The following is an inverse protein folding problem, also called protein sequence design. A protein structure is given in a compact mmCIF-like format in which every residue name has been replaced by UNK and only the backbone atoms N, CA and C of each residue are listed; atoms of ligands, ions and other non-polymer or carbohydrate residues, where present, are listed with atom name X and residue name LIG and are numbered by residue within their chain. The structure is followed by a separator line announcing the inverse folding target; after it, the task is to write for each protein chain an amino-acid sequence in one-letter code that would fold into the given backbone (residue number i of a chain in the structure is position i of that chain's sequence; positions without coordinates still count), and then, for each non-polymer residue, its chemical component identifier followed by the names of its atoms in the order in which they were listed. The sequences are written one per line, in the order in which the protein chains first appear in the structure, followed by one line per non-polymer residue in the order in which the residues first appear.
data_IF_055860002859
#
_entry.id   IF_055860002859
#
_cell.length_a   1.000
_cell.length_b   1.000
_cell.length_c   1.000
_cell.angle_alpha   90.00
_cell.angle_beta   90.00
_cell.angle_gamma   90.00
#
_symmetry.space_group_name_H-M   'P 1'
#
loop_
_entity.id
_entity.type
_entity.pdbx_description
1 polymer ?
#
# COMPACT_ATOMS: atom_id res chain seq x y z
N UNK A 1 15.56 -12.29 -8.11
CA UNK A 1 16.52 -12.86 -8.75
C UNK A 1 16.64 -12.86 -10.39
N UNK A 2 17.75 -12.43 -10.91
CA UNK A 2 16.98 -13.18 -12.31
C UNK A 2 17.53 -14.68 -12.81
N UNK A 3 16.19 -14.99 -13.11
CA UNK A 3 16.49 -16.85 -13.90
C UNK A 3 17.96 -16.87 -14.94
N UNK A 4 17.83 -15.75 -15.30
CA UNK A 4 18.69 -16.12 -16.78
C UNK A 4 20.31 -15.64 -16.05
N UNK A 5 20.10 -15.11 -14.90
CA UNK A 5 21.70 -14.44 -14.39
C UNK A 5 21.74 -14.68 -13.35
N UNK A 6 21.35 -15.48 -12.36
CA UNK A 6 21.14 -15.68 -10.66
C UNK A 6 21.89 -14.72 -9.78
N UNK A 7 20.99 -13.37 -10.47
CA UNK A 7 22.13 -12.45 -9.74
C UNK A 7 20.49 -11.39 -8.76
N UNK A 8 21.00 -10.58 -7.98
CA UNK A 8 19.76 -9.65 -7.78
C UNK A 8 20.20 -8.31 -7.98
N UNK A 9 19.61 -7.39 -8.01
CA UNK A 9 19.86 -6.01 -8.56
C UNK A 9 18.91 -4.78 -8.07
N UNK A 10 19.45 -3.85 -7.12
CA UNK A 10 18.59 -2.26 -6.99
C UNK A 10 18.12 -2.16 -8.22
N UNK A 11 16.97 -1.41 -7.92
CA UNK A 11 16.45 -1.00 -8.98
C UNK A 11 16.27 0.11 -8.84
N UNK A 12 15.81 0.59 -7.61
CA UNK A 12 15.61 2.01 -6.91
C UNK A 12 16.28 2.48 -5.55
N UNK A 13 16.62 3.41 -5.52
CA UNK A 13 17.48 3.69 -3.53
C UNK A 13 16.92 5.03 -3.37
N UNK A 14 15.63 5.44 -3.91
CA UNK A 14 14.91 7.03 -3.76
C UNK A 14 14.69 7.29 -2.60
N UNK A 15 13.79 6.12 -2.06
CA UNK A 15 12.48 5.91 -0.73
C UNK A 15 13.89 5.95 0.19
N UNK A 16 13.34 6.84 1.39
CA UNK A 16 13.63 6.55 2.30
C UNK A 16 14.14 5.44 3.60
N UNK A 17 12.80 4.99 3.42
CA UNK A 17 12.63 3.34 4.18
C UNK A 17 10.92 2.86 3.38
N UNK A 18 11.30 2.02 2.40
CA UNK A 18 10.49 1.34 1.26
C UNK A 18 9.81 0.10 2.21
N UNK A 19 8.62 0.24 2.18
CA UNK A 19 7.60 -1.01 2.94
C UNK A 19 7.08 -1.96 1.93
N UNK A 20 5.36 -1.48 2.49
CA UNK A 20 4.59 -2.33 1.50
C UNK A 20 4.52 -2.19 -0.08
N UNK A 21 4.46 -3.04 -0.95
CA UNK A 21 4.82 -2.99 -2.27
C UNK A 21 3.53 -3.79 -2.88
N UNK A 22 2.69 -3.14 -4.38
CA UNK A 22 2.12 -3.81 -4.91
C UNK A 22 1.71 -3.04 -6.26
N UNK A 23 1.66 -4.21 -7.47
CA UNK A 23 1.46 -3.36 -8.54
C UNK A 23 -0.14 -3.26 -8.89
N UNK A 24 0.25 -2.00 -10.05
CA UNK A 24 -1.77 -1.83 -10.39
C UNK A 24 -2.43 -2.97 -11.10
N UNK A 25 -3.13 -3.14 -11.22
CA UNK A 25 -4.33 -4.34 -12.09
C UNK A 25 -3.53 -4.52 -13.17
N UNK A 26 -2.94 -3.58 -14.41
CA UNK A 26 -2.36 -3.86 -15.33
C UNK A 26 -0.60 -4.05 -15.02
N UNK A 27 -0.50 -4.29 -14.25
CA UNK A 27 0.99 -4.49 -13.88
C UNK A 27 1.86 -3.25 -14.69
N UNK A 28 1.53 -1.91 -14.81
CA UNK A 28 2.59 -0.64 -15.75
C UNK A 28 2.46 0.42 -14.67
N UNK A 29 1.85 -0.09 -13.16
CA UNK A 29 2.86 0.97 -11.83
C UNK A 29 2.89 0.20 -10.88
N UNK A 30 3.79 0.39 -9.96
CA UNK A 30 4.47 -0.38 -9.13
C UNK A 30 4.47 0.79 -7.86
N UNK A 31 3.62 0.62 -6.82
CA UNK A 31 3.25 1.38 -5.71
C UNK A 31 4.37 0.86 -4.62
N UNK A 32 5.15 2.13 -3.52
CA UNK A 32 5.87 1.67 -2.84
C UNK A 32 5.69 2.48 -1.79
N UNK A 33 5.08 2.00 -0.37
CA UNK A 33 4.64 2.93 0.84
C UNK A 33 6.37 3.29 1.76
N UNK A 34 6.07 4.33 1.83
CA UNK A 34 7.45 4.73 2.53
C UNK A 34 7.43 5.18 3.94
N UNK A 35 7.84 4.05 5.00
CA UNK A 35 7.33 4.52 6.20
C UNK A 35 8.77 5.29 7.17
N UNK A 36 9.53 6.14 6.41
CA UNK A 36 10.68 6.97 6.79
C UNK A 36 10.61 7.98 8.22
N UNK A 37 9.30 8.50 7.80
CA UNK A 37 8.80 9.19 9.14
C UNK A 37 9.22 8.33 10.32
N UNK A 38 8.71 7.01 10.62
CA UNK A 38 8.86 6.33 11.69
C UNK A 38 10.33 6.12 12.52
N UNK A 39 11.45 6.66 11.39
CA UNK A 39 12.64 6.84 12.02
C UNK A 39 12.91 8.14 11.95
N UNK A 40 12.54 9.10 11.32
CA UNK A 40 13.14 10.50 11.08
C UNK A 40 12.11 11.54 10.93
N UNK A 41 12.10 12.16 11.91
CA UNK A 41 10.97 13.29 12.20
C UNK A 41 10.88 14.37 11.08
N UNK A 42 9.78 14.94 11.01
CA UNK A 42 9.37 15.59 9.59
C UNK A 42 9.11 14.72 8.12
N UNK A 43 9.94 13.64 8.22
CA UNK A 43 9.72 12.88 6.83
C UNK A 43 8.20 12.53 6.02
N UNK A 44 7.23 12.92 4.90
CA UNK A 44 6.74 12.68 4.33
C UNK A 44 5.95 11.07 5.03
N UNK A 45 4.48 10.64 4.97
CA UNK A 45 3.95 9.63 5.05
C UNK A 45 3.19 9.39 4.07
N UNK A 46 3.75 9.00 2.84
CA UNK A 46 3.28 8.79 1.21
C UNK A 46 3.63 7.39 0.59
N UNK A 47 2.70 6.94 -0.27
CA UNK A 47 2.86 6.12 -1.18
C UNK A 47 3.58 7.14 -2.19
N UNK A 48 4.60 5.79 -2.65
CA UNK A 48 4.97 6.51 -4.15
C UNK A 48 4.52 5.49 -5.38
N UNK A 49 4.57 6.02 -6.24
CA UNK A 49 4.29 5.02 -7.70
C UNK A 49 5.44 5.65 -8.49
N UNK A 50 5.70 4.24 -9.39
CA UNK A 50 6.90 4.16 -10.03
C UNK A 50 6.58 3.62 -11.57
N UNK A 51 6.60 4.09 -12.94
CA UNK A 51 5.88 3.51 -14.09
C UNK A 51 6.92 2.38 -14.44
N UNK A 52 6.18 1.43 -15.29
CA UNK A 52 7.16 -0.08 -15.09
C UNK A 52 7.36 -0.65 -16.82
N UNK A 53 8.34 0.10 -17.11
CA UNK A 53 8.68 -0.47 -18.30
C UNK A 53 8.82 -1.81 -18.86
N UNK A 54 8.68 -1.81 -20.31
CA UNK A 54 8.84 -3.28 -20.95
C UNK A 54 9.84 -3.83 -20.38
N UNK A 55 10.45 -3.27 -20.45
CA UNK A 55 12.04 -3.93 -19.85
C UNK A 55 12.08 -3.90 -17.99
N UNK A 56 11.07 -4.12 -17.51
CA UNK A 56 10.91 -3.97 -16.16
C UNK A 56 11.95 -3.14 -15.35
N UNK A 57 12.31 -1.96 -15.78
CA UNK A 57 12.96 -0.50 -15.85
C UNK A 57 12.18 -0.11 -14.51
N UNK A 58 11.92 0.33 -13.55
CA UNK A 58 11.14 1.56 -12.92
C UNK A 58 11.39 3.16 -12.85
N UNK A 59 10.20 4.08 -13.32
CA UNK A 59 10.61 5.27 -14.38
C UNK A 59 9.53 5.98 -13.57
N UNK A 60 9.83 7.60 -13.76
CA UNK A 60 8.71 8.29 -13.73
C UNK A 60 8.41 8.36 -12.02
N UNK A 61 9.00 8.20 -10.59
CA UNK A 61 8.74 8.38 -9.61
C UNK A 61 7.92 9.56 -9.16
N UNK A 62 7.18 9.28 -8.69
CA UNK A 62 6.09 10.41 -7.75
C UNK A 62 5.66 9.80 -6.80
N UNK A 63 5.20 11.04 -6.08
CA UNK A 63 4.12 10.41 -4.63
C UNK A 63 2.78 10.66 -5.46
N UNK A 64 2.23 9.24 -5.26
CA UNK A 64 0.69 8.92 -5.47
C UNK A 64 0.12 9.45 -4.31
N UNK A 65 0.02 9.35 -3.38
CA UNK A 65 -0.99 9.53 -2.06
C UNK A 65 0.42 10.20 -1.09
N UNK A 66 -0.36 10.97 -0.22
CA UNK A 66 0.05 11.31 1.38
C UNK A 66 -1.45 10.68 2.41
N UNK A 67 -0.44 10.05 3.53
CA UNK A 67 -2.05 9.75 4.21
C UNK A 67 -2.29 10.53 5.39
N UNK A 68 -1.24 11.72 5.30
CA UNK A 68 -1.65 12.66 6.70
C UNK A 68 -0.75 12.27 7.93
N UNK A 69 -1.08 12.53 8.71
CA UNK A 69 -0.45 11.84 10.28
C UNK A 69 -0.75 10.38 10.27
N UNK A 70 -0.96 9.67 9.67
CA UNK A 70 -0.70 8.35 9.65
C UNK A 70 -0.01 7.43 8.60
N UNK A 71 1.25 6.51 9.42
CA UNK A 71 2.19 5.72 8.65
C UNK A 71 1.54 4.86 7.64
N UNK A 72 1.61 4.86 6.46
CA UNK A 72 1.37 3.81 5.57
C UNK A 72 2.89 2.55 6.24
N UNK A 73 1.83 1.44 5.92
CA UNK A 73 2.71 -0.23 6.04
C UNK A 73 2.45 -0.89 4.54
N UNK A 74 1.87 -1.81 5.38
CA UNK A 74 1.34 -2.67 4.21
C UNK A 74 -0.10 -2.39 3.47
N UNK A 75 -0.32 -2.53 2.30
CA UNK A 75 -1.12 -2.33 1.52
C UNK A 75 -1.71 -3.35 0.34
N UNK A 76 -2.87 -3.42 -0.84
CA UNK A 76 -3.48 -4.06 -1.57
C UNK A 76 -4.44 -3.48 -2.56
N UNK A 77 -4.61 -3.65 -3.79
CA UNK A 77 -5.40 -3.14 -4.38
C UNK A 77 -6.82 -4.08 -4.65
N UNK A 78 -7.70 -2.78 -5.17
CA UNK A 78 -8.72 -3.59 -5.55
C UNK A 78 -9.08 -3.58 -7.19
N UNK A 79 -9.70 -4.70 -7.72
CA UNK A 79 -10.17 -4.94 -8.81
C UNK A 79 -10.03 -3.37 -9.66
N UNK A 80 -10.64 -2.21 -9.26
CA UNK A 80 -10.94 -0.81 -9.93
C UNK A 80 -9.14 0.06 -9.83
N UNK A 81 -8.49 -0.89 -8.99
CA UNK A 81 -7.15 -0.32 -9.34
C UNK A 81 -7.14 0.61 -7.94
N UNK A 82 -8.04 1.13 -7.33
CA UNK A 82 -7.93 1.88 -5.79
C UNK A 82 -6.96 1.20 -4.93
N UNK A 83 -6.38 1.90 -4.08
CA UNK A 83 -5.24 1.72 -3.23
C UNK A 83 -5.85 1.34 -1.51
N UNK A 84 -5.86 -0.05 -1.14
CA UNK A 84 -6.71 0.15 0.15
C UNK A 84 -5.30 0.32 1.59
N UNK A 85 -4.79 1.18 1.90
CA UNK A 85 -3.34 1.28 2.68
C UNK A 85 -4.29 1.23 4.21
N UNK A 86 -3.00 -0.07 4.82
CA UNK A 86 -2.86 0.60 6.17
C UNK A 86 -2.41 1.95 6.66
N UNK A 87 -3.49 2.30 7.67
CA UNK A 87 -2.69 3.63 8.51
C UNK A 87 -2.60 3.72 9.96
N UNK A 88 -1.68 3.93 10.60
CA UNK A 88 -1.00 3.51 12.03
C UNK A 88 -0.79 4.68 12.22
N UNK A 89 -0.24 4.67 13.75
CA UNK A 89 0.29 5.12 15.23
C UNK A 89 0.28 7.06 14.71
N UNK A 90 -1.20 7.35 14.61
CA UNK A 90 -1.59 8.62 14.54
C UNK A 90 -2.99 9.04 15.51
N UNK A 91 -3.14 7.74 15.90
CA UNK A 91 -4.50 7.46 16.78
C UNK A 91 -6.03 7.14 16.29
N UNK A 92 -6.82 7.30 17.21
CA UNK A 92 -7.94 6.47 16.87
C UNK A 92 -8.91 7.45 15.59
N UNK A 93 -8.46 8.18 15.82
CA UNK A 93 -9.00 9.47 14.40
C UNK A 93 -8.68 8.75 13.16
N UNK A 94 -7.21 8.05 13.09
CA UNK A 94 -6.49 8.37 11.58
C UNK A 94 -5.84 6.87 11.35
N UNK A 95 -6.64 6.26 12.58
CA UNK A 95 -5.66 4.99 12.82
C UNK A 95 -7.13 4.03 11.97
N UNK A 96 -6.32 2.90 11.09
CA UNK A 96 -7.45 2.07 10.35
C UNK A 96 -6.93 1.72 8.91
N UNK A 97 -7.50 1.80 8.12
CA UNK A 97 -7.38 1.70 6.83
C UNK A 97 -7.68 2.71 5.76
N UNK A 98 -6.93 3.39 4.69
CA UNK A 98 -7.19 4.36 4.03
C UNK A 98 -7.82 4.49 2.73
N UNK A 99 -8.81 4.76 2.03
CA UNK A 99 -8.66 3.99 0.92
C UNK A 99 -8.41 5.25 -0.65
N UNK A 100 -7.53 5.61 -1.35
CA UNK A 100 -7.76 6.12 -2.75
C UNK A 100 -7.82 5.57 -4.05
N UNK A 101 -8.39 6.21 -4.97
CA UNK A 101 -8.64 6.00 -6.24
C UNK A 101 -7.31 6.41 -6.46
N UNK A 102 -6.85 5.42 -8.07
CA UNK A 102 -5.99 4.91 -8.70
C UNK A 102 -5.49 6.61 -9.09
N UNK A 103 -6.26 7.49 -9.04
CA UNK A 103 -5.32 9.03 -9.26
C UNK A 103 -4.95 9.42 -7.93
N UNK A 104 -5.15 8.73 -6.78
CA UNK A 104 -4.29 9.32 -5.39
C UNK A 104 -5.38 9.93 -4.78
N UNK A 105 -6.59 10.16 -5.33
CA UNK A 105 -7.62 10.96 -4.18
C UNK A 105 -8.01 10.24 -3.53
N UNK A 106 -8.43 10.75 -2.23
CA UNK A 106 -8.56 9.66 -0.94
C UNK A 106 -10.15 9.47 -1.16
N UNK A 107 -10.49 8.26 -1.13
CA UNK A 107 -11.95 8.29 -1.36
C UNK A 107 -13.22 7.59 -0.44
N UNK A 108 -12.49 7.05 0.96
CA UNK A 108 -12.69 5.90 1.77
C UNK A 108 -11.63 6.05 3.29
N UNK A 109 -12.41 5.56 4.26
CA UNK A 109 -11.58 5.51 5.26
C UNK A 109 -12.51 4.53 6.13
N UNK A 110 -11.83 3.66 6.67
CA UNK A 110 -12.13 2.87 7.56
C UNK A 110 -11.43 2.87 8.84
N UNK A 111 -11.84 3.48 10.19
CA UNK A 111 -11.43 3.70 11.52
C UNK A 111 -11.20 2.64 12.49
N UNK A 112 -10.13 1.88 12.96
CA UNK A 112 -10.09 1.30 14.04
C UNK A 112 -9.19 1.76 15.38
N UNK A 113 -9.69 0.92 16.18
CA UNK A 113 -9.14 1.56 17.65
C UNK A 113 -7.33 1.09 17.90
N UNK A 114 -7.10 0.82 16.73
CA UNK A 114 -5.68 0.23 16.98
C UNK A 114 -5.04 0.92 15.35
N UNK A 115 -3.29 1.02 15.60
CA UNK A 115 -2.32 1.39 14.67
C UNK A 115 -2.67 -0.21 13.73
N UNK A 116 -3.00 -0.02 12.13
CA UNK A 116 -3.25 -0.88 11.31
C UNK A 116 -1.52 -1.15 10.70
N UNK A 117 -1.11 -2.52 10.57
CA UNK A 117 0.30 -2.34 9.83
C UNK A 117 0.06 -3.47 8.71
N UNK A 118 -1.28 -4.25 8.69
CA UNK A 118 -1.10 -4.66 6.76
C UNK A 118 -2.68 -5.20 7.23
N UNK A 119 -2.98 -5.68 5.31
CA UNK A 119 -4.40 -6.42 4.99
C UNK A 119 -4.56 -7.08 4.28
N UNK A 120 -5.42 -7.72 3.38
CA UNK A 120 -5.58 -8.25 2.80
C UNK A 120 -6.98 -8.70 1.98
N UNK A 121 -7.44 -9.33 0.77
CA UNK A 121 -8.53 -9.37 0.75
C UNK A 121 -8.67 -11.04 0.70
N UNK A 122 -9.75 -11.65 1.06
CA UNK A 122 -10.15 -12.75 1.19
C UNK A 122 -11.31 -13.21 1.27
N UNK A 123 -11.84 -14.71 1.37
CA UNK A 123 -13.06 -15.48 0.97
C UNK A 123 -13.12 -15.35 -0.10
N UNK A 124 -14.20 -16.60 -0.85
CA UNK A 124 -14.32 -16.88 -2.43
C UNK A 124 -14.39 -15.37 -3.23
N UNK A 125 -14.90 -15.12 -2.71
CA UNK A 125 -15.57 -13.62 -3.56
C UNK A 125 -14.41 -12.56 -3.77
N UNK A 126 -13.34 -12.89 -2.41
CA UNK A 126 -12.39 -11.69 -2.15
C UNK A 126 -12.63 -10.41 -1.84
N UNK A 127 -13.90 -10.10 -0.94
CA UNK A 127 -14.57 -8.96 -0.45
C UNK A 127 -14.37 -9.17 1.08
N UNK A 128 -13.85 -9.98 1.43
CA UNK A 128 -13.96 -9.75 2.74
C UNK A 128 -12.53 -9.21 3.12
N UNK A 129 -12.41 -7.97 3.69
CA UNK A 129 -11.23 -7.64 4.43
C UNK A 129 -10.54 -8.10 5.78
N UNK A 130 -9.40 -8.70 5.65
CA UNK A 130 -8.57 -9.12 6.81
C UNK A 130 -7.38 -7.85 6.98
N UNK A 131 -7.60 -7.61 7.86
CA UNK A 131 -7.06 -6.47 8.61
C UNK A 131 -6.07 -6.85 10.16
N UNK A 132 -4.48 -6.49 10.29
CA UNK A 132 -3.55 -6.55 11.22
C UNK A 132 -3.75 -5.45 11.88
N UNK A 133 -3.92 -5.55 13.01
CA UNK A 133 -3.97 -3.74 13.94
C UNK A 133 -3.25 -4.24 15.36
N UNK A 134 -2.49 -4.07 15.97
CA UNK A 134 -2.23 -4.13 17.08
C UNK A 134 -1.69 -5.57 17.73
N UNK A 135 -2.60 -5.82 18.63
CA UNK A 135 -2.82 -7.21 18.92
C UNK A 135 -4.27 -8.30 18.19
N UNK A 136 -4.65 -7.71 17.24
CA UNK A 136 -5.90 -8.05 16.70
C UNK A 136 -5.76 -8.52 15.74
N UNK A 137 -6.90 -9.23 15.04
CA UNK A 137 -6.90 -9.34 13.32
C UNK A 137 -8.39 -9.03 13.24
N UNK A 138 -8.80 -8.00 12.61
CA UNK A 138 -9.94 -7.51 12.27
C UNK A 138 -10.21 -7.93 10.90
N UNK A 139 -11.56 -7.90 10.71
CA UNK A 139 -12.45 -8.83 9.00
C UNK A 139 -13.61 -7.78 8.89
N UNK A 140 -13.84 -7.64 7.87
CA UNK A 140 -15.34 -6.83 7.43
C UNK A 140 -15.79 -7.60 5.80
N UNK A 141 -16.92 -7.10 5.69
CA UNK A 141 -17.01 -7.26 4.31
C UNK A 141 -17.07 -5.60 3.57
N UNK A 142 -16.73 -5.75 2.16
CA UNK A 142 -16.85 -4.41 1.76
C UNK A 142 -17.10 -4.92 0.00
N UNK A 143 -17.95 -3.66 -0.58
CA UNK A 143 -18.52 -4.06 -1.87
C UNK A 143 -17.73 -4.35 -2.85
N UNK A 144 -16.27 -4.54 -2.71
CA UNK A 144 -15.48 -4.56 -4.34
C UNK A 144 -14.66 -5.71 -3.78
N UNK A 145 -14.13 -5.84 -5.00
CA UNK A 145 -12.95 -7.60 -5.05
C UNK A 145 -11.85 -6.95 -4.87
N UNK A 146 -10.98 -7.42 -4.37
CA UNK A 146 -9.76 -7.44 -3.96
C UNK A 146 -9.47 -7.80 -5.52
N UNK A 147 -8.05 -7.25 -5.94
CA UNK A 147 -6.95 -8.01 -7.05
C UNK A 147 -6.27 -9.64 -6.87
N UNK A 148 -6.69 -10.59 -7.25
CA UNK A 148 -6.19 -12.14 -7.30
C UNK A 148 -4.74 -11.98 -6.75
N UNK A 149 -4.25 -13.45 -6.36
CA UNK A 149 -3.02 -13.62 -5.77
C UNK A 149 -2.64 -14.43 -6.94
N UNK A 150 -1.67 -14.29 -8.12
CA UNK A 150 -1.04 -14.83 -8.51
C UNK A 150 0.13 -15.67 -8.40
#
# INVERSE_FOLDING_TARGET
MDPEKDSVSVVDESLEKPNGLAFSPDFKTLYVSDTGASHKDGHPRQIHAFDVSTNNELLGHRVFCDLGPAMPDGFRLDFAGNVWTSAGWAGSEHDGVQIFASDGTKIGAIHLPEGVSNLCFGGIKRNRLFITGGQSIFSLYVAVQGMPYF
#
